data_IF_800981976416
#
_entry.id   IF_800981976416
#
_cell.length_a   1.000
_cell.length_b   1.000
_cell.length_c   1.000
_cell.angle_alpha   90.00
_cell.angle_beta   90.00
_cell.angle_gamma   90.00
#
_symmetry.space_group_name_H-M   'P 1'
#
loop_
_entity.id
_entity.type
_entity.pdbx_description
1 polymer ?
#
# COMPACT_ATOMS: atom_id res chain seq x y z
N UNK A 1 -10.58 18.15 18.92
CA UNK A 1 -10.17 18.60 17.96
C UNK A 1 -12.05 19.03 16.58
N UNK A 2 -11.79 20.10 16.20
CA UNK A 2 -12.89 20.37 15.39
C UNK A 2 -11.99 20.69 13.94
N UNK A 3 -12.78 20.40 12.97
CA UNK A 3 -12.71 20.94 11.53
C UNK A 3 -12.45 22.61 11.30
N UNK A 4 -10.95 22.65 10.58
CA UNK A 4 -10.70 24.45 10.38
C UNK A 4 -12.42 24.71 9.88
N UNK A 5 -12.37 25.95 10.31
CA UNK A 5 -13.54 26.96 10.36
C UNK A 5 -13.32 27.47 8.56
N UNK A 6 -12.21 27.68 7.83
CA UNK A 6 -12.22 27.61 6.53
C UNK A 6 -10.98 26.69 5.34
N UNK A 7 -11.24 26.49 4.47
CA UNK A 7 -11.04 24.97 3.70
C UNK A 7 -9.35 25.99 3.61
N UNK A 8 -8.27 24.84 3.46
CA UNK A 8 -7.12 25.08 3.54
C UNK A 8 -6.88 25.01 1.65
N UNK A 9 -5.87 25.85 1.09
CA UNK A 9 -5.24 25.36 -0.24
C UNK A 9 -4.73 24.46 -0.10
N UNK A 10 -4.28 23.64 -1.33
CA UNK A 10 -3.48 22.40 -1.71
C UNK A 10 -2.25 22.87 -0.76
N UNK A 11 -1.79 24.05 -1.32
CA UNK A 11 -0.20 24.31 -0.96
C UNK A 11 -0.14 24.06 0.87
N UNK A 12 -1.12 24.96 1.27
CA UNK A 12 -1.09 24.95 2.66
C UNK A 12 -1.02 23.36 3.75
N UNK A 13 -2.02 22.64 3.01
CA UNK A 13 -2.00 20.98 2.95
C UNK A 13 -0.63 20.37 3.13
N UNK A 14 -0.23 20.66 2.00
CA UNK A 14 1.12 19.98 1.71
C UNK A 14 2.21 20.15 2.54
N UNK A 15 2.20 21.75 2.68
CA UNK A 15 3.47 22.04 3.76
C UNK A 15 3.15 21.56 4.82
N UNK A 16 2.26 21.65 5.80
CA UNK A 16 1.66 21.00 7.00
C UNK A 16 2.35 19.80 6.93
N UNK A 17 1.76 18.67 5.70
CA UNK A 17 2.49 17.41 5.40
C UNK A 17 3.66 17.41 5.85
N UNK A 18 4.37 17.91 5.08
CA UNK A 18 5.62 18.51 4.92
C UNK A 18 6.50 18.45 6.37
N UNK A 19 6.09 19.12 7.03
CA UNK A 19 6.35 19.76 8.41
C UNK A 19 6.13 18.62 9.27
N UNK A 20 5.33 18.01 9.21
CA UNK A 20 5.11 16.78 10.12
C UNK A 20 5.89 15.45 9.69
N UNK A 21 6.01 15.32 8.50
CA UNK A 21 7.13 14.19 8.15
C UNK A 21 8.65 14.73 8.73
N UNK A 22 9.10 15.69 8.84
CA UNK A 22 9.87 16.61 8.88
C UNK A 22 10.73 16.05 10.40
N UNK A 23 9.74 15.23 10.89
CA UNK A 23 10.08 14.74 12.32
C UNK A 23 10.12 13.65 12.52
N UNK A 24 9.66 12.67 11.09
CA UNK A 24 9.89 11.11 10.95
C UNK A 24 11.35 10.59 11.10
N UNK A 25 11.08 9.24 11.36
CA UNK A 25 12.48 9.19 11.85
C UNK A 25 12.76 8.82 9.76
N UNK A 26 13.89 9.02 9.99
CA UNK A 26 14.66 8.69 8.43
C UNK A 26 15.05 7.15 8.31
N UNK A 27 13.34 6.90 7.59
CA UNK A 27 13.40 5.27 7.18
C UNK A 27 14.16 5.22 5.78
N UNK A 28 14.41 6.36 5.26
CA UNK A 28 15.53 5.93 3.96
C UNK A 28 17.19 5.93 4.54
N UNK A 29 17.40 4.55 3.58
CA UNK A 29 19.06 4.28 3.83
C UNK A 29 19.78 3.26 4.87
N UNK A 30 18.60 2.42 4.87
CA UNK A 30 18.93 1.47 5.63
C UNK A 30 18.96 1.19 7.12
N UNK A 31 19.50 2.63 7.69
CA UNK A 31 19.78 2.83 9.35
C UNK A 31 18.82 2.43 10.32
N UNK A 32 17.89 1.92 9.94
CA UNK A 32 16.44 1.68 10.80
C UNK A 32 16.19 0.21 10.53
N UNK A 33 16.10 -0.72 11.78
CA UNK A 33 15.69 -1.81 11.36
C UNK A 33 14.22 -2.09 11.69
N UNK A 34 13.46 -3.15 11.18
CA UNK A 34 12.34 -3.67 11.09
C UNK A 34 11.27 -2.82 10.93
N UNK A 35 11.28 -1.26 10.96
CA UNK A 35 10.51 -0.15 10.52
C UNK A 35 9.87 -0.84 9.02
N UNK A 36 11.06 -0.03 7.72
CA UNK A 36 10.73 -0.01 6.63
C UNK A 36 11.41 -0.78 6.10
N UNK A 37 11.32 -2.14 4.92
CA UNK A 37 11.74 -2.69 3.81
C UNK A 37 11.92 -1.93 2.57
N UNK A 38 12.63 -1.16 2.56
CA UNK A 38 12.83 -0.41 1.14
C UNK A 38 13.57 -1.61 0.13
N UNK A 39 12.90 -1.76 -1.25
CA UNK A 39 12.88 -2.44 -2.44
C UNK A 39 13.77 -1.52 -3.71
N UNK A 40 13.83 -0.31 -3.18
CA UNK A 40 15.40 0.28 -4.25
C UNK A 40 14.40 1.15 -4.41
N UNK A 41 14.77 2.62 -5.47
CA UNK A 41 13.97 4.02 -5.67
C UNK A 41 12.85 3.45 -7.18
N UNK A 42 13.70 2.80 -8.31
CA UNK A 42 12.89 1.80 -8.95
C UNK A 42 11.54 1.64 -8.79
N UNK A 43 11.54 0.66 -7.83
CA UNK A 43 9.97 -0.33 -7.46
C UNK A 43 9.69 1.17 -5.95
N UNK A 44 9.93 2.13 -5.65
CA UNK A 44 9.24 2.81 -4.97
C UNK A 44 8.69 3.73 -6.17
N UNK A 45 9.02 4.52 -7.08
CA UNK A 45 8.61 5.10 -8.06
C UNK A 45 7.29 4.06 -8.98
N UNK A 46 7.56 3.04 -9.09
CA UNK A 46 6.45 2.10 -9.71
C UNK A 46 5.14 1.92 -8.24
N UNK A 47 5.45 1.64 -7.57
CA UNK A 47 4.83 1.53 -6.68
C UNK A 47 3.35 2.74 -5.82
N UNK A 48 4.21 4.13 -6.48
CA UNK A 48 3.70 4.84 -6.12
C UNK A 48 3.09 5.76 -7.33
N UNK A 49 2.83 5.40 -8.51
CA UNK A 49 2.25 4.98 -9.84
C UNK A 49 1.13 4.49 -9.71
N UNK A 50 1.01 3.07 -9.88
CA UNK A 50 0.43 2.06 -9.58
C UNK A 50 -0.78 2.37 -8.49
N UNK A 51 -0.12 2.87 -7.37
CA UNK A 51 -1.60 3.67 -6.35
C UNK A 51 -1.91 4.31 -6.51
N UNK A 52 -1.61 5.37 -6.99
CA UNK A 52 -2.31 6.58 -7.40
C UNK A 52 -3.21 6.21 -8.57
N UNK A 53 -2.90 5.12 -9.77
CA UNK A 53 -3.66 5.05 -10.63
C UNK A 53 -5.00 4.01 -10.04
N UNK A 54 -4.78 3.46 -8.74
CA UNK A 54 -6.13 2.65 -8.18
C UNK A 54 -6.85 3.39 -6.91
N UNK A 55 -6.10 4.66 -6.36
CA UNK A 55 -6.34 5.11 -5.36
C UNK A 55 -8.05 5.68 -5.34
N UNK A 56 -8.71 4.88 -6.21
CA UNK A 56 -9.77 5.15 -6.07
C UNK A 56 -10.90 4.03 -6.13
N UNK A 57 -10.05 2.72 -6.02
CA UNK A 57 -10.67 1.60 -6.28
C UNK A 57 -10.87 0.88 -5.45
N UNK A 58 -12.09 -0.10 -5.30
CA UNK A 58 -12.50 -0.87 -3.82
C UNK A 58 -12.46 -2.68 -3.69
N UNK A 59 -11.96 -3.21 -3.21
CA UNK A 59 -12.01 -4.62 -2.84
C UNK A 59 -13.46 -4.99 -2.46
N UNK A 60 -14.29 -4.17 -2.45
CA UNK A 60 -15.76 -4.84 -1.87
C UNK A 60 -16.73 -5.55 -2.70
N UNK A 61 -16.84 -5.17 -3.93
CA UNK A 61 -17.24 -5.96 -4.60
C UNK A 61 -16.93 -5.98 -5.71
N UNK A 62 -16.26 -7.75 -6.06
CA UNK A 62 -15.47 -7.95 -7.35
C UNK A 62 -16.19 -7.59 -8.46
N UNK A 63 -17.35 -7.61 -8.56
CA UNK A 63 -18.13 -7.60 -9.80
C UNK A 63 -18.14 -6.25 -10.35
N UNK A 64 -17.70 -5.52 -9.48
CA UNK A 64 -17.72 -3.68 -9.55
C UNK A 64 -16.21 -3.35 -10.13
N UNK A 65 -15.14 -3.94 -9.82
CA UNK A 65 -13.51 -4.06 -9.52
C UNK A 65 -12.69 -4.44 -9.72
N UNK A 66 -13.64 -5.99 -11.35
CA UNK A 66 -13.00 -7.04 -11.76
C UNK A 66 -11.05 -7.05 -11.44
N UNK A 67 -10.49 -5.82 -11.99
CA UNK A 67 -9.22 -5.30 -12.04
C UNK A 67 -8.56 -6.22 -10.49
N UNK A 68 -9.31 -5.08 -9.34
CA UNK A 68 -8.44 -5.58 -8.12
C UNK A 68 -9.08 -7.15 -7.78
N UNK A 69 -9.85 -8.12 -8.03
CA UNK A 69 -10.09 -9.43 -8.18
C UNK A 69 -8.99 -10.10 -9.03
N UNK A 70 -8.55 -9.70 -10.00
CA UNK A 70 -7.39 -10.10 -11.02
C UNK A 70 -6.16 -9.86 -10.73
N UNK A 71 -5.66 -8.86 -9.66
CA UNK A 71 -4.24 -8.47 -9.28
C UNK A 71 -4.44 -9.53 -7.36
N UNK A 72 -5.64 -9.10 -6.96
CA UNK A 72 -5.25 -10.56 -5.73
C UNK A 72 -5.15 -11.67 -5.78
N UNK A 73 -5.85 -12.24 -6.82
CA UNK A 73 -5.60 -14.12 -7.86
C UNK A 73 -4.24 -13.82 -8.31
N UNK A 74 -3.27 -12.86 -8.84
CA UNK A 74 -2.33 -13.41 -8.95
C UNK A 74 -1.38 -13.43 -7.83
N UNK A 75 -1.47 -12.55 -7.08
CA UNK A 75 -0.54 -12.21 -6.12
C UNK A 75 -0.51 -13.66 -4.85
N UNK A 76 -1.85 -14.13 -4.60
CA UNK A 76 -1.96 -15.10 -4.16
C UNK A 76 -1.57 -16.52 -4.59
N UNK A 77 -1.61 -16.29 -6.48
CA UNK A 77 -1.16 -17.17 -6.85
C UNK A 77 0.39 -17.76 -6.57
N UNK A 78 1.09 -16.45 -7.10
CA UNK A 78 2.30 -16.13 -7.09
C UNK A 78 3.08 -16.61 -5.95
N UNK A 79 2.15 -16.60 -4.74
CA UNK A 79 3.07 -16.73 -3.25
C UNK A 79 2.97 -17.89 -2.99
N UNK A 80 2.08 -19.11 -3.54
CA UNK A 80 1.39 -20.15 -3.45
C UNK A 80 2.57 -20.93 -3.91
N UNK A 81 2.73 -20.80 -5.60
CA UNK A 81 3.69 -21.26 -6.22
C UNK A 81 5.24 -21.13 -5.35
N UNK A 82 5.14 -20.21 -4.96
CA UNK A 82 6.65 -19.35 -4.38
C UNK A 82 6.78 -20.30 -2.67
N UNK A 83 5.79 -20.84 -2.43
CA UNK A 83 5.66 -21.65 -0.88
C UNK A 83 5.58 -23.06 -1.26
N UNK A 84 5.15 -23.95 -2.49
CA UNK A 84 5.52 -24.75 -2.97
C UNK A 84 3.88 -25.69 -2.97
N UNK A 85 2.78 -24.87 -3.26
CA UNK A 85 1.49 -25.25 -3.05
C UNK A 85 1.37 -25.89 -4.18
N UNK A 86 0.10 -26.64 -4.30
CA UNK A 86 -0.48 -27.14 -5.61
C UNK A 86 -1.99 -26.34 -6.33
N UNK A 87 -2.60 -26.95 -7.31
CA UNK A 87 -4.08 -27.26 -8.04
C UNK A 87 -4.97 -26.49 -6.42
N UNK A 88 -4.67 -27.42 -5.35
CA UNK A 88 -6.01 -27.46 -4.65
C UNK A 88 -5.55 -26.32 -3.54
N UNK A 89 -4.16 -25.62 -3.84
CA UNK A 89 -3.84 -24.39 -2.47
C UNK A 89 -4.84 -22.84 -2.75
N UNK A 90 -5.44 -22.87 -2.16
CA UNK A 90 -6.14 -21.42 -2.01
C UNK A 90 -5.71 -20.67 -1.24
N UNK A 91 -6.12 -19.12 -1.27
CA UNK A 91 -5.46 -18.10 -0.20
C UNK A 91 -6.52 -16.60 -0.43
N UNK A 92 -6.31 -15.86 0.68
CA UNK A 92 -6.79 -14.46 0.76
C UNK A 92 -5.70 -13.27 0.88
N UNK A 93 -6.27 -12.07 -0.18
CA UNK A 93 -5.25 -11.23 0.69
C UNK A 93 -5.79 -10.41 1.54
N UNK A 94 -5.26 -10.06 2.69
CA UNK A 94 -5.22 -9.65 3.71
C UNK A 94 -4.28 -7.93 3.94
N UNK A 95 -4.98 -7.11 4.70
CA UNK A 95 -4.32 -5.93 4.73
C UNK A 95 -2.64 -6.19 5.49
N UNK A 96 -2.84 -7.36 6.39
CA UNK A 96 -1.34 -7.52 6.97
C UNK A 96 -1.39 -8.64 7.80
N UNK A 97 0.28 -9.16 8.19
CA UNK A 97 0.41 -10.25 8.69
C UNK A 97 -0.54 -10.62 10.19
N UNK A 98 -0.80 -9.73 11.08
CA UNK A 98 -1.71 -9.86 12.28
C UNK A 98 -3.28 -10.12 11.70
N UNK A 99 -4.21 -9.75 10.39
CA UNK A 99 -5.07 -10.08 9.81
C UNK A 99 -5.05 -11.67 9.37
N UNK A 100 -3.90 -12.17 9.14
CA UNK A 100 -3.77 -13.49 8.15
C UNK A 100 -3.45 -14.60 9.46
N UNK A 101 -3.43 -14.26 10.60
CA UNK A 101 -3.51 -15.15 11.65
C UNK A 101 -4.74 -15.18 12.37
#
# INVERSE_FOLDING_TARGET
MKLPPHPRTREEILSALSALRARDLDARGGRVWSYSYHAGPEVEELAAEAYVSFLGVNGLDPTAFPSLLALENQVVSMLAAHLGGGEETAGTFTSGGTESI
#
